data_IF_563865230022
#
_entry.id   IF_563865230022
#
_cell.length_a   1.000
_cell.length_b   1.000
_cell.length_c   1.000
_cell.angle_alpha   90.00
_cell.angle_beta   90.00
_cell.angle_gamma   90.00
#
_symmetry.space_group_name_H-M   'P 1'
#
loop_
_entity.id
_entity.type
_entity.pdbx_description
1 polymer ?
#
# COMPACT_ATOMS: atom_id res chain seq x y z
N UNK A 1 44.72 -8.12 14.24
CA UNK A 1 44.81 -7.48 13.08
C UNK A 1 44.35 -8.50 11.82
N UNK A 2 44.26 -9.61 11.68
CA UNK A 2 43.61 -10.82 10.87
C UNK A 2 42.23 -10.53 10.87
N UNK A 3 41.46 -10.35 12.32
CA UNK A 3 39.95 -9.66 12.24
C UNK A 3 39.65 -8.71 11.59
N UNK A 4 40.10 -7.03 11.95
CA UNK A 4 40.30 -6.26 11.27
C UNK A 4 40.30 -6.09 10.28
N UNK A 5 41.32 -6.63 9.29
CA UNK A 5 41.24 -6.71 8.06
C UNK A 5 40.02 -7.76 7.69
N UNK A 6 39.36 -8.43 7.93
CA UNK A 6 38.41 -9.18 7.48
C UNK A 6 37.18 -8.27 7.56
N UNK A 7 36.79 -7.80 8.88
CA UNK A 7 35.86 -6.62 8.96
C UNK A 7 35.62 -5.44 7.56
N UNK A 8 37.24 -4.80 8.00
CA UNK A 8 37.04 -3.95 7.05
C UNK A 8 37.23 -4.34 5.41
N UNK A 9 37.31 -5.63 4.96
CA UNK A 9 37.17 -6.15 3.91
C UNK A 9 35.78 -6.38 3.63
N UNK A 10 35.01 -6.76 4.44
CA UNK A 10 33.32 -7.15 4.85
C UNK A 10 32.36 -6.12 4.59
N UNK A 11 32.78 -4.74 5.51
CA UNK A 11 32.27 -3.24 5.24
C UNK A 11 32.58 -3.17 3.59
N UNK A 12 33.32 -2.93 3.60
CA UNK A 12 33.91 -2.34 2.17
C UNK A 12 33.04 -2.71 0.82
N UNK A 13 32.68 -4.18 1.29
CA UNK A 13 32.07 -5.22 0.31
C UNK A 13 30.35 -5.20 0.03
N UNK A 14 30.09 -4.62 1.85
CA UNK A 14 28.59 -4.49 1.89
C UNK A 14 28.24 -3.19 1.43
N UNK A 15 29.36 -2.31 1.72
CA UNK A 15 28.95 -0.81 0.65
C UNK A 15 29.11 -0.73 -0.42
N UNK A 16 30.08 -1.36 -1.26
CA UNK A 16 30.00 -1.74 -2.49
C UNK A 16 28.76 -2.58 -3.49
N UNK A 17 28.17 -3.44 -2.81
CA UNK A 17 26.99 -4.42 -3.15
C UNK A 17 25.67 -3.92 -2.98
N UNK A 18 25.68 -2.47 -1.57
CA UNK A 18 24.33 -1.46 -1.91
C UNK A 18 24.40 -0.87 -2.45
N UNK A 19 25.72 -0.35 -2.81
CA UNK A 19 25.56 0.59 -4.00
C UNK A 19 24.97 0.34 -5.73
N UNK A 20 25.53 -0.99 -5.75
CA UNK A 20 25.57 -1.51 -7.44
C UNK A 20 24.12 -1.89 -7.07
N UNK A 21 23.24 -2.51 -6.30
CA UNK A 21 21.80 -2.83 -6.10
C UNK A 21 21.33 -1.70 -5.79
N UNK A 22 21.49 -0.35 -5.45
CA UNK A 22 21.19 0.76 -6.08
C UNK A 22 20.78 1.75 -7.05
N UNK A 23 21.93 0.92 -8.29
CA UNK A 23 22.20 1.69 -9.41
C UNK A 23 21.43 0.85 -10.88
N UNK A 24 20.95 -0.19 -10.32
CA UNK A 24 20.09 -1.40 -11.73
C UNK A 24 18.49 -0.93 -11.16
N UNK A 25 18.07 -0.26 -11.63
CA UNK A 25 16.62 -0.12 -11.24
C UNK A 25 16.15 -1.41 -12.31
N UNK A 26 15.26 -2.23 -11.56
CA UNK A 26 14.69 -3.82 -12.27
C UNK A 26 14.97 -4.55 -10.95
N UNK A 27 16.75 -5.17 -10.56
CA UNK A 27 16.84 -6.08 -10.42
C UNK A 27 16.52 -6.34 -9.01
N UNK A 28 15.48 -5.59 -8.02
CA UNK A 28 14.78 -5.63 -7.12
C UNK A 28 13.53 -6.81 -7.39
N UNK A 29 13.09 -5.72 -8.94
CA UNK A 29 11.63 -6.12 -9.14
C UNK A 29 11.89 -7.21 -9.75
N UNK A 30 13.09 -7.60 -10.58
CA UNK A 30 12.80 -9.27 -11.15
C UNK A 30 12.88 -10.32 -9.88
N UNK A 31 13.76 -10.26 -8.60
CA UNK A 31 14.33 -10.82 -7.92
C UNK A 31 12.99 -11.27 -6.79
N UNK A 32 12.02 -9.64 -6.31
CA UNK A 32 10.82 -9.87 -5.68
C UNK A 32 9.32 -9.74 -6.18
N UNK A 33 9.61 -9.49 -7.13
CA UNK A 33 8.22 -9.27 -8.09
C UNK A 33 8.11 -7.44 -8.02
N UNK A 34 6.70 -7.02 -9.31
CA UNK A 34 6.17 -5.84 -8.79
C UNK A 34 5.43 -5.81 -7.92
N UNK A 35 4.94 -4.71 -7.05
CA UNK A 35 3.18 -4.78 -6.19
C UNK A 35 2.36 -4.59 -7.75
N UNK A 36 1.45 -5.10 -7.00
CA UNK A 36 0.35 -4.85 -7.90
C UNK A 36 -0.12 -3.08 -7.88
N UNK A 37 -0.43 -3.16 -9.68
CA UNK A 37 -0.34 -1.33 -9.85
C UNK A 37 -1.77 -1.02 -8.87
N UNK A 38 -1.53 0.44 -8.81
CA UNK A 38 -2.60 0.87 -7.69
C UNK A 38 -3.72 0.82 -8.48
N UNK A 39 -5.15 1.04 -7.52
CA UNK A 39 -6.47 1.57 -8.72
C UNK A 39 -5.84 2.43 -8.81
N UNK A 40 -7.03 2.57 -9.96
CA UNK A 40 -7.10 4.02 -11.06
C UNK A 40 -8.37 5.50 -10.22
N UNK A 41 -9.00 4.75 -8.66
CA UNK A 41 -9.80 5.40 -8.17
C UNK A 41 -8.85 5.87 -6.96
N UNK A 42 -7.84 6.25 -6.51
CA UNK A 42 -7.05 6.51 -5.13
C UNK A 42 -7.73 8.34 -5.11
N UNK A 43 -8.17 8.37 -3.91
CA UNK A 43 -8.70 9.62 -3.21
C UNK A 43 -10.05 9.90 -3.52
N UNK A 44 -10.87 8.92 -4.48
CA UNK A 44 -11.96 9.17 -4.70
C UNK A 44 -13.16 8.40 -3.59
N UNK A 45 -13.93 9.50 -3.20
CA UNK A 45 -15.25 8.67 -2.05
C UNK A 45 -16.40 7.99 -3.29
N UNK A 46 -16.15 6.59 -2.86
CA UNK A 46 -17.31 5.58 -3.60
C UNK A 46 -18.46 5.20 -2.99
N UNK A 47 -19.43 5.15 -3.17
CA UNK A 47 -20.63 4.27 -2.37
C UNK A 47 -20.47 2.50 -2.79
N UNK A 48 -20.48 1.97 -1.82
CA UNK A 48 -20.28 0.85 -1.59
C UNK A 48 -21.64 0.13 -1.02
N UNK A 49 -22.43 -0.35 -2.13
CA UNK A 49 -23.99 -0.95 -1.54
C UNK A 49 -23.86 -2.06 -1.59
N UNK A 50 -23.04 -3.00 -1.93
CA UNK A 50 -22.77 -4.52 -1.99
C UNK A 50 -22.13 -5.48 -1.30
N UNK A 51 -20.76 -4.75 -0.48
CA UNK A 51 -20.80 -5.32 0.67
C UNK A 51 -21.28 -5.55 1.67
N UNK A 52 -21.51 -6.48 2.17
CA UNK A 52 -22.12 -7.36 3.57
C UNK A 52 -22.36 -5.58 4.85
N UNK A 53 -21.46 -4.81 4.66
CA UNK A 53 -21.43 -3.47 5.64
C UNK A 53 -22.04 -2.65 5.29
N UNK A 54 -21.88 -2.31 3.83
CA UNK A 54 -22.55 -1.37 3.12
C UNK A 54 -24.13 -2.14 3.16
N UNK A 55 -24.76 -3.31 2.52
CA UNK A 55 -26.30 -3.51 3.29
C UNK A 55 -26.13 -3.36 4.42
N UNK A 56 -25.58 -3.73 5.36
CA UNK A 56 -26.15 -3.26 6.65
C UNK A 56 -26.27 -2.12 7.36
N UNK A 57 -25.71 -1.48 6.27
CA UNK A 57 -26.05 0.36 6.42
C UNK A 57 -27.02 0.81 5.84
N UNK A 58 -27.27 0.19 4.87
CA UNK A 58 -28.47 0.21 4.15
C UNK A 58 -29.88 0.14 4.75
N UNK A 59 -29.52 -1.18 5.29
CA UNK A 59 -30.48 -1.69 6.54
C UNK A 59 -31.01 -0.60 7.74
N UNK A 60 -29.74 0.18 8.14
CA UNK A 60 -30.14 1.62 9.07
C UNK A 60 -30.37 2.61 8.24
N UNK A 61 -31.00 2.74 7.34
CA UNK A 61 -31.11 4.35 6.35
C UNK A 61 -29.99 5.25 6.48
N UNK A 62 -28.38 4.27 6.13
CA UNK A 62 -27.43 4.80 5.85
C UNK A 62 -26.97 4.59 4.62
N UNK A 63 -26.38 5.63 4.34
CA UNK A 63 -25.13 5.24 2.97
C UNK A 63 -23.46 5.01 3.38
N UNK A 64 -22.93 3.74 3.13
CA UNK A 64 -21.66 3.88 3.08
C UNK A 64 -20.76 4.55 1.51
N UNK A 65 -19.67 5.02 2.48
CA UNK A 65 -18.75 5.31 1.27
C UNK A 65 -17.49 5.15 1.72
N UNK A 66 -16.56 4.65 0.71
CA UNK A 66 -15.23 3.94 0.95
C UNK A 66 -14.44 4.39 -0.16
N UNK A 67 -13.44 5.31 0.67
CA UNK A 67 -11.91 5.73 -0.28
C UNK A 67 -10.93 4.69 0.17
N UNK A 68 -9.75 4.76 -1.00
CA UNK A 68 -8.85 4.22 -0.85
C UNK A 68 -7.65 5.75 -1.05
N UNK A 69 -6.71 5.76 -0.28
CA UNK A 69 -5.63 5.99 0.11
C UNK A 69 -4.49 5.66 -0.15
N UNK A 70 -3.32 5.92 -1.00
CA UNK A 70 -2.01 5.57 -0.70
C UNK A 70 -0.95 6.63 -0.85
N UNK A 71 0.08 6.06 0.28
CA UNK A 71 0.87 7.13 0.84
C UNK A 71 2.01 6.50 0.68
N UNK A 72 3.04 7.51 -0.20
CA UNK A 72 4.48 6.92 -0.81
C UNK A 72 5.31 6.58 0.40
N UNK A 73 5.99 5.85 0.28
CA UNK A 73 6.76 5.44 1.56
C UNK A 73 8.04 6.43 1.13
N UNK A 74 8.78 6.66 2.55
CA UNK A 74 10.09 7.11 2.10
C UNK A 74 11.42 7.16 1.76
N UNK A 75 12.56 7.12 1.94
CA UNK A 75 13.71 6.18 1.43
C UNK A 75 13.54 5.03 1.29
N UNK A 76 13.36 3.99 2.16
CA UNK A 76 13.60 3.36 3.24
C UNK A 76 12.42 2.21 2.98
N UNK A 77 10.78 2.73 2.56
CA UNK A 77 9.59 2.39 2.91
C UNK A 77 8.83 2.09 1.89
N UNK A 78 8.63 1.14 2.10
CA UNK A 78 7.16 0.23 0.87
C UNK A 78 5.61 1.72 1.45
N UNK A 79 5.36 1.87 0.10
CA UNK A 79 4.46 2.56 0.22
C UNK A 79 2.93 2.06 0.49
N UNK A 80 2.01 3.16 1.40
CA UNK A 80 0.77 2.61 2.38
C UNK A 80 -0.41 2.45 1.86
N UNK A 81 -1.00 1.69 1.38
CA UNK A 81 -2.22 1.67 1.29
C UNK A 81 -3.27 1.68 2.36
N UNK A 82 -4.56 2.90 2.52
CA UNK A 82 -5.27 2.47 3.33
C UNK A 82 -6.45 3.04 3.21
N UNK A 83 -7.43 2.13 3.53
CA UNK A 83 -9.06 2.33 3.29
C UNK A 83 -9.88 2.47 4.21
N UNK A 84 -10.28 3.70 4.00
CA UNK A 84 -10.63 4.87 4.82
C UNK A 84 -12.59 4.40 4.37
N UNK A 85 -13.35 4.38 5.41
CA UNK A 85 -14.77 3.91 5.42
C UNK A 85 -15.46 5.46 6.23
N UNK A 86 -17.07 5.50 5.39
CA UNK A 86 -17.48 6.67 6.51
C UNK A 86 -19.09 6.46 5.91
N UNK A 87 -20.15 6.46 6.98
CA UNK A 87 -21.42 6.50 6.87
C UNK A 87 -21.57 7.75 7.10
N UNK A 88 -23.08 7.85 5.90
CA UNK A 88 -23.47 8.86 5.40
C UNK A 88 -25.28 8.92 6.01
N UNK A 89 -25.88 9.72 6.55
CA UNK A 89 -27.61 9.62 6.91
C UNK A 89 -28.09 9.59 4.83
N UNK A 90 -29.11 8.80 4.83
CA UNK A 90 -29.09 8.43 3.56
C UNK A 90 -30.38 9.78 2.95
N UNK A 91 -31.08 10.42 4.04
CA UNK A 91 -31.78 11.25 3.72
C UNK A 91 -31.18 13.19 3.86
N UNK A 92 -29.76 13.02 4.61
CA UNK A 92 -29.38 14.54 4.63
C UNK A 92 -28.04 14.63 4.30
N UNK A 93 -27.46 13.05 3.71
CA UNK A 93 -26.09 12.87 3.40
C UNK A 93 -25.03 13.60 4.19
N UNK A 94 -25.65 14.16 5.77
CA UNK A 94 -24.85 14.19 6.61
C UNK A 94 -23.33 13.07 6.83
N UNK A 95 -22.62 13.51 6.88
CA UNK A 95 -21.76 12.33 7.60
C UNK A 95 -21.74 12.03 9.49
N UNK A 96 -22.67 10.87 9.52
CA UNK A 96 -23.13 10.44 10.54
C UNK A 96 -21.93 9.84 12.13
N UNK A 97 -20.89 9.18 10.96
CA UNK A 97 -19.68 8.13 11.56
C UNK A 97 -18.66 7.64 10.47
N UNK A 98 -17.39 8.18 11.04
CA UNK A 98 -16.15 7.71 10.45
C UNK A 98 -15.51 6.49 11.05
N UNK A 99 -15.38 5.10 10.04
CA UNK A 99 -15.00 3.98 10.66
C UNK A 99 -13.49 4.08 10.60
N UNK A 100 -13.00 2.94 11.42
CA UNK A 100 -11.06 3.10 11.64
C UNK A 100 -10.49 2.89 10.30
N UNK A 101 -9.67 3.42 9.57
CA UNK A 101 -8.74 3.33 8.82
C UNK A 101 -8.33 1.89 8.69
N UNK A 102 -8.51 1.11 7.54
CA UNK A 102 -7.73 -0.18 7.49
C UNK A 102 -6.86 -0.26 6.53
N UNK A 103 -5.40 -0.79 6.87
CA UNK A 103 -4.30 -1.26 6.26
C UNK A 103 -4.33 -2.02 5.44
N UNK A 104 -4.56 -1.86 4.02
CA UNK A 104 -4.57 -2.79 3.10
C UNK A 104 -3.40 -3.53 2.32
N UNK A 105 -3.11 -4.56 2.39
CA UNK A 105 -1.65 -5.33 1.74
C UNK A 105 -1.81 -5.23 -0.04
N UNK A 106 -0.77 -5.44 -0.61
CA UNK A 106 -0.75 -5.14 -1.75
C UNK A 106 0.01 -6.18 -1.78
N UNK A 107 -0.36 -7.41 -3.05
CA UNK A 107 0.13 -8.41 -3.37
C UNK A 107 1.70 -8.37 -4.06
N UNK A 108 2.31 -9.16 -4.08
CA UNK A 108 3.45 -8.88 -5.15
C UNK A 108 3.18 -10.09 -6.28
N UNK A 109 3.17 -9.70 -7.88
CA UNK A 109 2.92 -10.14 -8.93
C UNK A 109 4.09 -10.12 -10.05
N UNK A 110 4.56 -11.58 -9.83
CA UNK A 110 5.32 -11.46 -11.43
C UNK A 110 4.86 -11.82 -12.83
N UNK A 111 5.36 -10.40 -12.90
CA UNK A 111 4.79 -9.91 -13.97
C UNK A 111 6.15 -11.04 -15.75
N UNK A 112 5.54 -11.74 -15.75
CA UNK A 112 6.14 -12.14 -17.27
C UNK A 112 5.92 -11.60 -18.16
N UNK A 113 7.19 -10.97 -18.69
CA UNK A 113 7.37 -10.25 -19.50
C UNK A 113 7.67 -10.99 -20.54
N UNK A 114 6.54 -11.44 -21.83
CA UNK A 114 6.39 -12.02 -22.70
C UNK A 114 7.78 -11.58 -23.91
#
# INVERSE_FOLDING_TARGET
MFYLFLLGVAVVGGIIYLFVAGLFPGLKEERFGVLEPLPSNLGKWEPDPESAEGRAAAAQGRKREVRLMFEEGGLLGAGKLTRQARLRDASTNEIVTVLPDEVLKRKRVRVRIS
#
